data_IF_816390906060
#
_entry.id   IF_816390906060
#
_cell.length_a   1.000
_cell.length_b   1.000
_cell.length_c   1.000
_cell.angle_alpha   90.00
_cell.angle_beta   90.00
_cell.angle_gamma   90.00
#
_symmetry.space_group_name_H-M   'P 1'
#
loop_
_entity.id
_entity.type
_entity.pdbx_description
1 polymer ?
#
# COMPACT_ATOMS: atom_id res chain seq x y z
N UNK A 1 -4.22 -56.92 -1.95
CA UNK A 1 -2.90 -55.92 -2.14
C UNK A 1 -3.40 -54.68 -1.39
N UNK A 2 -2.74 -54.28 -0.02
CA UNK A 2 -3.32 -53.08 0.56
C UNK A 2 -2.65 -52.61 1.13
N UNK A 3 -2.32 -51.20 0.59
CA UNK A 3 -1.64 -50.25 1.25
C UNK A 3 -1.54 -49.23 0.29
N UNK A 4 -1.27 -47.95 1.04
CA UNK A 4 -1.62 -47.03 2.44
C UNK A 4 -2.07 -45.58 2.28
N UNK A 5 -2.85 -44.63 2.51
CA UNK A 5 -2.40 -43.55 2.48
C UNK A 5 -2.32 -42.74 3.80
N UNK A 6 -1.40 -42.34 3.73
CA UNK A 6 -0.77 -41.48 4.52
C UNK A 6 -1.58 -40.11 4.82
N UNK A 7 -2.23 -40.50 6.50
CA UNK A 7 -2.88 -39.28 6.67
C UNK A 7 -1.64 -38.44 7.63
N UNK A 8 -1.31 -37.26 7.51
CA UNK A 8 -0.32 -36.57 8.72
C UNK A 8 -1.59 -35.87 9.59
N UNK A 9 -1.25 -36.48 11.01
CA UNK A 9 -1.84 -36.13 11.76
C UNK A 9 -1.20 -35.35 12.42
N UNK A 10 -1.80 -33.88 12.80
CA UNK A 10 -1.01 -32.78 13.52
C UNK A 10 -1.19 -32.80 15.16
N UNK A 11 0.06 -32.40 16.11
CA UNK A 11 0.35 -32.81 16.82
C UNK A 11 -0.57 -32.62 18.38
N UNK A 12 -0.87 -33.22 18.83
CA UNK A 12 -1.99 -32.50 20.07
C UNK A 12 -1.16 -32.27 21.46
N UNK A 13 -1.70 -31.48 22.11
CA UNK A 13 -1.48 -30.72 23.01
C UNK A 13 -0.99 -30.93 24.57
N UNK A 14 -0.45 -32.37 24.60
CA UNK A 14 -0.66 -33.05 26.35
C UNK A 14 0.49 -33.28 26.53
N UNK A 15 1.78 -33.56 26.32
CA UNK A 15 2.91 -34.27 26.54
C UNK A 15 4.16 -32.57 26.92
N UNK A 16 4.38 -32.04 28.27
CA UNK A 16 5.75 -31.84 28.54
C UNK A 16 5.38 -30.59 29.63
N UNK A 17 4.61 -31.02 30.61
CA UNK A 17 4.10 -29.95 32.02
C UNK A 17 4.82 -30.74 32.90
N UNK A 18 6.59 -30.86 32.95
CA UNK A 18 6.49 -31.14 33.98
C UNK A 18 8.35 -31.11 34.23
N UNK A 19 9.22 -30.07 34.61
CA UNK A 19 10.40 -29.94 34.92
C UNK A 19 11.05 -28.39 35.15
N UNK A 20 10.48 -28.20 36.49
CA UNK A 20 11.14 -27.46 38.09
C UNK A 20 11.48 -26.00 37.01
N UNK A 21 12.01 -25.03 37.74
CA UNK A 21 11.46 -24.41 38.82
C UNK A 21 12.97 -24.15 39.37
N UNK A 22 13.75 -22.86 38.94
CA UNK A 22 14.39 -21.70 40.02
C UNK A 22 15.37 -20.70 39.30
N UNK A 23 14.78 -19.83 39.72
CA UNK A 23 15.49 -18.41 40.13
C UNK A 23 14.80 -17.81 39.85
N UNK A 24 13.96 -17.02 40.43
CA UNK A 24 13.78 -15.52 41.22
C UNK A 24 15.16 -14.85 41.47
N UNK A 25 14.98 -13.49 41.26
CA UNK A 25 15.03 -12.07 42.12
C UNK A 25 16.74 -11.93 41.97
N UNK A 26 17.34 -11.16 40.85
CA UNK A 26 18.55 -10.46 41.42
C UNK A 26 18.46 -8.99 40.46
N UNK A 27 18.51 -8.26 40.70
CA UNK A 27 18.84 -6.38 40.09
C UNK A 27 17.52 -5.57 40.37
N UNK A 28 17.13 -5.26 41.46
CA UNK A 28 16.58 -4.04 42.09
C UNK A 28 17.08 -3.56 43.20
N UNK A 29 18.47 -3.25 43.20
CA UNK A 29 19.14 -1.97 43.86
C UNK A 29 20.07 -1.89 43.53
N UNK A 30 21.00 -0.77 42.72
CA UNK A 30 22.24 -0.21 43.48
C UNK A 30 22.40 0.79 42.45
N UNK A 31 21.81 2.24 42.64
CA UNK A 31 22.71 3.62 42.07
C UNK A 31 21.80 4.80 42.83
N UNK A 32 21.92 4.49 44.31
CA UNK A 32 21.38 5.81 45.04
C UNK A 32 22.50 6.04 46.01
N UNK A 33 23.41 6.48 45.85
CA UNK A 33 24.09 7.32 46.70
C UNK A 33 25.78 8.04 45.93
N UNK A 34 25.32 9.33 45.69
CA UNK A 34 26.10 10.32 45.17
C UNK A 34 25.82 11.88 44.71
N UNK A 35 25.66 12.66 45.74
CA UNK A 35 25.34 14.34 45.15
C UNK A 35 23.96 14.45 45.62
N UNK A 36 23.74 14.91 47.08
CA UNK A 36 22.83 15.82 47.55
C UNK A 36 23.49 17.07 47.04
N UNK A 37 22.97 18.00 46.54
CA UNK A 37 22.83 19.77 47.24
C UNK A 37 22.33 20.36 45.79
N UNK A 38 21.42 20.96 46.17
CA UNK A 38 20.87 21.98 45.43
C UNK A 38 19.20 22.36 46.04
N UNK A 39 19.29 23.78 46.45
CA UNK A 39 18.12 24.06 47.33
C UNK A 39 16.87 24.71 46.70
N UNK A 40 15.86 24.46 47.10
CA UNK A 40 14.37 24.85 46.49
C UNK A 40 14.23 26.55 46.78
N UNK A 41 14.26 27.01 45.41
CA UNK A 41 13.87 28.67 45.41
C UNK A 41 12.21 28.18 44.67
N UNK A 42 11.19 29.38 44.69
CA UNK A 42 10.12 29.59 44.79
C UNK A 42 10.07 29.87 43.20
N UNK A 43 8.88 29.46 42.30
CA UNK A 43 8.81 30.06 41.13
C UNK A 43 7.68 31.25 41.26
N UNK A 44 8.32 32.77 40.88
CA UNK A 44 7.14 33.64 40.89
C UNK A 44 6.97 33.97 39.63
N UNK A 45 5.74 34.66 38.68
CA UNK A 45 5.99 34.39 37.50
C UNK A 45 6.40 36.07 36.80
N UNK A 46 7.55 35.45 36.11
CA UNK A 46 8.14 36.52 35.17
C UNK A 46 7.48 36.31 33.62
N UNK A 47 7.55 37.65 33.54
CA UNK A 47 6.91 38.45 32.06
C UNK A 47 7.73 38.23 31.46
N UNK A 48 7.80 37.37 30.10
CA UNK A 48 8.56 37.02 29.24
C UNK A 48 8.52 37.77 27.97
N UNK A 49 9.44 39.04 28.47
CA UNK A 49 9.96 39.78 27.33
C UNK A 49 11.01 38.89 26.63
N UNK A 50 10.57 38.08 25.73
CA UNK A 50 11.39 37.28 24.81
C UNK A 50 12.23 38.35 23.66
N UNK A 51 13.28 38.45 23.69
CA UNK A 51 13.34 38.87 22.37
C UNK A 51 14.35 37.99 21.62
N UNK A 52 13.36 37.17 20.86
CA UNK A 52 13.74 36.56 19.78
C UNK A 52 14.52 37.14 18.88
N UNK A 53 15.72 37.27 18.71
CA UNK A 53 16.67 37.75 17.34
C UNK A 53 16.11 36.40 16.59
N UNK A 54 15.12 36.87 15.44
CA UNK A 54 14.84 36.03 14.50
C UNK A 54 15.93 35.96 13.65
N UNK A 55 17.02 35.30 13.87
CA UNK A 55 17.85 34.99 12.95
C UNK A 55 16.91 34.23 11.86
N UNK A 56 16.44 35.15 11.02
CA UNK A 56 15.74 34.01 9.72
C UNK A 56 16.74 33.14 9.35
N UNK A 57 16.16 31.79 9.58
CA UNK A 57 16.65 30.60 8.50
C UNK A 57 16.02 31.05 6.88
N UNK A 58 16.31 31.88 6.02
CA UNK A 58 15.65 32.28 5.09
C UNK A 58 15.86 30.96 4.26
N UNK A 59 15.71 30.12 4.12
CA UNK A 59 15.59 29.20 3.34
C UNK A 59 16.14 29.87 1.84
N UNK A 60 17.24 30.09 1.83
CA UNK A 60 18.00 30.63 0.39
C UNK A 60 17.58 30.12 -1.00
N UNK A 61 16.10 30.22 -0.82
CA UNK A 61 15.53 29.91 -3.00
C UNK A 61 16.30 30.44 -3.66
N UNK A 62 17.12 29.43 -3.93
CA UNK A 62 18.67 29.55 -5.32
C UNK A 62 17.48 29.90 -6.16
N UNK A 63 18.75 31.35 -6.71
CA UNK A 63 18.94 31.71 -8.08
C UNK A 63 18.54 31.32 -8.81
N UNK A 64 17.67 31.92 -10.18
CA UNK A 64 17.62 31.94 -11.22
C UNK A 64 17.27 33.62 -12.02
N UNK A 65 18.39 33.82 -13.06
CA UNK A 65 18.63 34.74 -13.84
C UNK A 65 18.46 36.32 -13.66
N UNK A 66 17.59 36.88 -12.64
CA UNK A 66 17.60 38.03 -12.36
C UNK A 66 18.33 38.48 -10.86
N UNK A 67 19.06 37.38 -10.10
CA UNK A 67 20.13 37.82 -8.98
C UNK A 67 19.14 38.30 -7.60
N UNK A 68 18.16 38.91 -7.44
CA UNK A 68 17.11 38.54 -6.26
C UNK A 68 16.51 37.62 -5.39
N UNK A 69 17.14 37.82 -4.71
CA UNK A 69 16.13 36.96 -4.00
C UNK A 69 15.12 37.34 -3.12
N UNK A 70 14.23 36.66 -3.28
CA UNK A 70 12.86 36.62 -2.33
C UNK A 70 11.78 36.57 -3.23
N UNK A 71 11.52 35.63 -4.26
CA UNK A 71 10.54 35.18 -5.07
C UNK A 71 11.34 33.84 -5.67
N UNK A 72 10.59 32.86 -6.20
CA UNK A 72 10.92 31.44 -7.11
C UNK A 72 11.04 32.46 -8.59
N UNK A 73 11.95 31.96 -9.63
CA UNK A 73 12.69 32.22 -10.37
C UNK A 73 11.30 32.11 -11.80
N UNK A 74 10.01 31.36 -11.28
CA UNK A 74 8.80 31.67 -12.14
C UNK A 74 7.97 32.97 -11.93
N UNK A 75 8.56 33.73 -10.98
CA UNK A 75 7.72 35.01 -10.32
C UNK A 75 8.47 36.01 -10.49
N UNK A 76 9.93 35.98 -11.04
CA UNK A 76 10.74 36.89 -11.40
C UNK A 76 9.81 38.19 -12.17
N UNK A 77 9.93 39.52 -10.90
CA UNK A 77 9.00 40.58 -11.56
C UNK A 77 10.25 40.95 -13.18
N UNK A 78 11.31 41.31 -13.06
CA UNK A 78 11.88 41.85 -14.11
C UNK A 78 12.06 40.08 -15.17
N UNK A 79 11.04 39.09 -15.25
CA UNK A 79 11.52 38.36 -16.36
C UNK A 79 11.26 38.58 -17.93
N UNK A 80 12.45 38.14 -18.48
CA UNK A 80 12.02 38.69 -20.11
C UNK A 80 10.61 38.16 -20.52
N UNK A 81 10.27 38.41 -21.56
CA UNK A 81 8.53 38.05 -21.97
C UNK A 81 9.09 36.72 -22.07
N UNK A 82 8.35 35.58 -21.34
CA UNK A 82 8.53 34.22 -22.07
C UNK A 82 8.87 32.96 -20.73
N UNK A 83 8.80 33.77 -19.39
CA UNK A 83 8.93 32.64 -18.37
C UNK A 83 10.13 32.52 -18.09
N UNK A 84 11.12 33.19 -18.17
CA UNK A 84 12.36 33.04 -17.37
C UNK A 84 13.09 31.47 -18.29
N UNK A 85 12.13 31.38 -19.31
CA UNK A 85 13.04 29.84 -19.83
C UNK A 85 14.03 30.23 -21.14
N UNK A 86 15.21 30.18 -20.68
CA UNK A 86 16.33 30.69 -21.72
C UNK A 86 16.52 29.55 -23.27
N UNK A 87 15.73 28.66 -22.72
CA UNK A 87 15.50 27.49 -24.01
C UNK A 87 14.67 27.82 -25.21
N UNK A 88 14.70 26.99 -26.11
CA UNK A 88 13.79 27.39 -27.50
C UNK A 88 12.63 26.42 -26.87
N UNK A 89 12.11 26.94 -27.78
CA UNK A 89 10.30 25.81 -27.26
C UNK A 89 10.17 24.59 -28.27
N UNK A 90 9.83 23.64 -27.54
CA UNK A 90 10.51 22.10 -28.03
C UNK A 90 8.85 22.06 -29.17
N UNK A 91 8.57 23.19 -29.42
CA UNK A 91 7.72 23.24 -30.71
C UNK A 91 8.12 23.67 -32.02
N UNK A 92 7.69 24.81 -31.82
CA UNK A 92 8.75 26.12 -33.04
C UNK A 92 10.04 26.55 -32.83
N UNK A 93 10.69 26.16 -31.81
CA UNK A 93 12.08 26.64 -31.48
C UNK A 93 12.13 27.99 -31.29
N UNK A 94 11.00 28.25 -31.25
CA UNK A 94 10.83 30.43 -30.45
C UNK A 94 11.42 30.36 -28.94
N UNK A 95 12.23 31.13 -28.74
CA UNK A 95 12.65 31.44 -27.20
C UNK A 95 11.57 31.79 -26.55
N UNK A 96 10.90 32.36 -25.25
CA UNK A 96 10.05 32.64 -24.70
C UNK A 96 8.11 32.40 -24.53
N UNK A 97 8.91 30.68 -24.61
CA UNK A 97 7.91 29.71 -24.09
C UNK A 97 8.12 28.68 -23.96
N UNK A 98 7.53 27.45 -23.42
CA UNK A 98 7.52 26.39 -23.42
C UNK A 98 6.59 25.55 -24.26
N UNK A 99 6.70 24.48 -24.63
CA UNK A 99 5.81 23.84 -25.61
C UNK A 99 4.09 23.74 -24.97
N UNK A 100 3.82 23.90 -23.73
CA UNK A 100 2.54 23.80 -23.32
C UNK A 100 1.68 25.17 -23.52
N UNK A 101 2.72 26.05 -23.93
CA UNK A 101 2.35 28.34 -23.84
C UNK A 101 2.43 28.13 -25.08
N UNK A 102 3.13 27.09 -26.30
CA UNK A 102 3.39 27.27 -27.43
C UNK A 102 2.04 28.29 -28.32
N UNK A 103 2.12 29.36 -28.66
CA UNK A 103 1.10 29.75 -29.42
C UNK A 103 0.75 29.83 -31.00
N UNK A 104 2.15 28.41 -31.56
CA UNK A 104 2.14 28.07 -32.90
C UNK A 104 1.23 26.58 -32.54
N UNK A 105 1.06 26.10 -33.90
CA UNK A 105 0.63 24.62 -34.06
C UNK A 105 1.44 23.33 -33.56
N UNK A 106 0.85 22.78 -33.16
CA UNK A 106 2.13 21.72 -32.46
C UNK A 106 1.94 20.87 -33.75
N UNK A 107 3.74 20.84 -34.48
CA UNK A 107 4.48 20.36 -35.08
C UNK A 107 4.63 18.90 -35.22
N UNK A 108 3.68 17.83 -35.59
CA UNK A 108 4.47 16.79 -34.80
C UNK A 108 5.53 16.28 -35.98
N UNK A 109 6.63 15.81 -34.71
CA UNK A 109 8.32 15.65 -35.26
C UNK A 109 8.22 13.90 -34.82
N UNK A 110 8.67 13.35 -35.61
CA UNK A 110 9.05 11.85 -35.34
C UNK A 110 9.93 11.87 -34.21
N UNK A 111 10.13 10.86 -33.16
CA UNK A 111 10.58 10.43 -32.26
C UNK A 111 12.13 10.13 -32.40
N UNK A 112 13.14 11.03 -32.37
CA UNK A 112 14.07 11.43 -32.69
C UNK A 112 15.17 10.92 -31.38
N UNK A 113 14.53 10.17 -30.25
CA UNK A 113 15.07 10.24 -28.95
C UNK A 113 15.46 8.53 -29.12
N UNK A 114 16.52 8.19 -28.07
CA UNK A 114 16.46 7.24 -27.69
C UNK A 114 15.30 6.67 -26.85
N UNK A 115 15.00 5.09 -27.30
CA UNK A 115 14.11 4.31 -26.67
C UNK A 115 14.39 3.91 -25.20
N UNK A 116 14.36 4.29 -24.15
CA UNK A 116 14.79 4.16 -22.66
C UNK A 116 14.49 2.69 -22.30
N UNK A 117 14.12 1.61 -22.88
CA UNK A 117 13.38 0.46 -22.73
C UNK A 117 14.48 -0.78 -23.41
N UNK A 118 14.88 0.05 -24.60
CA UNK A 118 16.12 -1.23 -25.93
C UNK A 118 17.32 0.09 -26.52
N UNK A 119 17.28 1.39 -25.64
CA UNK A 119 18.32 2.09 -26.52
C UNK A 119 18.88 2.47 -27.58
N UNK A 120 17.81 1.60 -28.30
CA UNK A 120 17.16 2.15 -29.84
C UNK A 120 16.79 3.26 -30.59
N UNK A 121 17.26 4.38 -30.99
CA UNK A 121 16.75 5.60 -31.55
C UNK A 121 15.83 5.23 -33.05
N UNK A 122 14.31 5.71 -32.49
CA UNK A 122 13.25 6.25 -33.51
C UNK A 122 11.70 5.73 -33.07
N UNK A 123 12.14 5.38 -31.82
CA UNK A 123 10.61 4.77 -31.16
C UNK A 123 10.47 5.52 -29.62
N UNK A 124 9.27 5.81 -29.25
CA UNK A 124 9.20 6.12 -28.10
C UNK A 124 8.94 4.67 -27.35
N UNK A 125 9.32 4.48 -25.80
CA UNK A 125 9.42 3.51 -25.00
C UNK A 125 7.92 2.24 -24.83
N UNK A 126 7.11 3.35 -24.88
CA UNK A 126 5.24 2.76 -25.41
C UNK A 126 5.27 2.01 -26.63
N UNK A 127 6.13 2.14 -28.02
CA UNK A 127 5.41 1.57 -29.03
C UNK A 127 6.82 0.88 -29.16
N UNK A 128 8.08 0.24 -28.02
CA UNK A 128 9.15 -0.65 -28.77
C UNK A 128 9.02 -1.98 -28.98
N UNK A 129 9.41 -2.27 -30.35
CA UNK A 129 8.94 -3.51 -30.80
C UNK A 129 9.54 -4.64 -30.31
N UNK A 130 11.04 -4.02 -29.19
CA UNK A 130 11.48 -5.50 -28.80
C UNK A 130 11.09 -5.25 -27.03
N UNK A 131 10.61 -4.34 -26.39
CA UNK A 131 9.67 -4.50 -25.12
C UNK A 131 8.46 -5.32 -25.17
N UNK A 132 8.08 -6.30 -25.07
CA UNK A 132 6.78 -6.68 -24.75
C UNK A 132 6.05 -6.35 -23.64
N UNK A 133 5.01 -4.99 -23.89
CA UNK A 133 4.35 -4.87 -22.65
C UNK A 133 3.55 -5.76 -21.43
N UNK A 134 4.62 -5.46 -20.37
CA UNK A 134 4.43 -6.48 -19.00
C UNK A 134 2.92 -5.57 -18.37
N UNK A 135 2.11 -6.25 -18.02
CA UNK A 135 0.84 -5.62 -17.12
C UNK A 135 1.63 -5.30 -16.09
N UNK A 136 1.99 -4.33 -14.87
CA UNK A 136 2.30 -3.71 -13.78
C UNK A 136 1.82 -4.29 -12.51
N UNK A 137 0.45 -5.17 -12.71
CA UNK A 137 -0.17 -5.96 -11.59
C UNK A 137 0.14 -7.30 -11.37
N UNK A 138 0.60 -7.67 -12.78
CA UNK A 138 0.70 -9.37 -12.70
C UNK A 138 2.25 -9.42 -13.50
N UNK A 139 2.92 -8.93 -13.47
CA UNK A 139 3.84 -8.98 -14.68
C UNK A 139 3.31 -9.96 -16.18
N UNK A 140 2.83 -10.01 -16.18
CA UNK A 140 2.15 -10.93 -17.44
C UNK A 140 2.24 -9.74 -18.54
N UNK A 141 2.51 -10.56 -19.64
CA UNK A 141 3.07 -10.03 -21.21
C UNK A 141 1.33 -10.12 -21.90
N UNK A 142 0.88 -8.92 -22.50
CA UNK A 142 -0.16 -8.97 -23.62
C UNK A 142 -1.32 -8.56 -23.22
N UNK A 143 -1.33 -7.57 -22.14
CA UNK A 143 -2.84 -6.61 -21.84
C UNK A 143 -2.10 -6.04 -20.91
N UNK A 144 -3.29 -4.99 -20.51
CA UNK A 144 -2.85 -3.77 -19.84
C UNK A 144 -3.88 -4.40 -18.50
N UNK A 145 -3.02 -3.25 -17.22
CA UNK A 145 -3.74 -2.91 -16.01
C UNK A 145 -5.06 -3.08 -15.76
N UNK A 146 -6.01 -2.22 -16.72
CA UNK A 146 -7.00 -2.34 -17.23
C UNK A 146 -8.10 -3.96 -17.44
N UNK A 147 -7.72 -4.67 -18.15
CA UNK A 147 -7.95 -5.15 -18.62
C UNK A 147 -7.16 -6.82 -17.63
N UNK A 148 -6.31 -6.63 -16.66
CA UNK A 148 -5.74 -7.83 -16.02
C UNK A 148 -6.88 -8.71 -15.17
N UNK A 149 -6.89 -9.89 -15.50
CA UNK A 149 -7.90 -10.57 -14.62
C UNK A 149 -6.86 -11.80 -14.05
N UNK A 150 -5.65 -11.39 -14.22
CA UNK A 150 -4.72 -12.50 -13.37
C UNK A 150 -4.37 -12.27 -12.11
N UNK A 151 -3.94 -13.22 -11.63
CA UNK A 151 -2.92 -13.26 -10.16
C UNK A 151 -2.52 -11.67 -9.63
N UNK A 152 -2.37 -10.67 -8.91
CA UNK A 152 -1.51 -9.82 -8.93
C UNK A 152 -0.53 -9.89 -7.94
N UNK A 153 0.68 -9.48 -8.05
CA UNK A 153 1.50 -9.42 -7.73
C UNK A 153 1.11 -9.13 -5.90
N UNK A 154 1.33 -10.03 -4.87
CA UNK A 154 1.19 -9.62 -3.39
C UNK A 154 2.68 -8.75 -2.83
N UNK A 155 2.06 -7.47 -2.03
CA UNK A 155 3.36 -7.18 -1.48
C UNK A 155 3.85 -7.55 -0.15
N UNK A 156 4.51 -8.43 0.09
CA UNK A 156 4.92 -9.15 0.78
C UNK A 156 5.89 -8.12 2.17
N UNK A 157 6.00 -6.81 1.71
CA UNK A 157 7.33 -5.95 2.82
C UNK A 157 6.82 -6.24 3.90
N UNK A 158 7.51 -6.69 4.79
CA UNK A 158 7.11 -6.27 6.61
C UNK A 158 6.44 -7.37 6.80
N UNK A 159 6.31 -8.63 6.04
CA UNK A 159 5.88 -9.73 6.41
C UNK A 159 6.93 -10.79 6.59
N UNK A 160 7.04 -11.43 8.40
CA UNK A 160 8.19 -12.31 8.19
C UNK A 160 8.19 -13.79 7.53
N UNK A 161 8.88 -13.93 6.87
CA UNK A 161 9.29 -15.86 6.52
C UNK A 161 9.18 -16.51 7.36
N UNK A 162 8.11 -17.11 7.65
CA UNK A 162 7.92 -17.73 8.44
C UNK A 162 7.93 -19.71 7.83
N UNK A 163 7.79 -20.44 8.78
CA UNK A 163 7.20 -22.12 8.34
C UNK A 163 5.82 -22.42 8.82
N UNK A 164 4.83 -22.51 8.20
CA UNK A 164 3.14 -22.23 8.24
C UNK A 164 3.34 -22.60 9.47
N UNK A 165 4.06 -23.77 10.08
CA UNK A 165 3.92 -24.48 11.55
C UNK A 165 3.88 -23.32 12.51
N UNK A 166 5.32 -22.49 12.43
CA UNK A 166 5.25 -21.01 13.43
C UNK A 166 4.47 -20.47 12.98
N UNK A 167 4.41 -19.98 11.96
CA UNK A 167 3.35 -18.60 11.44
C UNK A 167 2.01 -18.98 12.31
N UNK A 168 1.41 -20.27 12.10
CA UNK A 168 0.26 -20.53 12.75
C UNK A 168 -0.23 -20.57 14.31
N UNK A 169 1.42 -21.37 15.02
CA UNK A 169 1.60 -20.54 16.28
C UNK A 169 1.40 -19.02 17.08
N UNK A 170 2.33 -18.15 16.11
CA UNK A 170 2.01 -16.94 16.54
C UNK A 170 0.84 -16.15 16.03
N UNK A 171 0.08 -16.83 14.97
CA UNK A 171 -1.30 -16.62 14.79
C UNK A 171 -2.34 -16.96 15.78
N UNK A 172 -2.32 -18.19 16.02
CA UNK A 172 -2.90 -18.43 17.71
C UNK A 172 -2.49 -17.80 19.16
N UNK A 173 -1.08 -17.42 18.91
CA UNK A 173 -0.81 -16.19 20.57
C UNK A 173 -1.63 -15.34 19.88
N UNK A 174 -1.64 -14.57 18.75
CA UNK A 174 -2.06 -13.08 18.77
C UNK A 174 -3.67 -13.23 18.84
N UNK A 175 -4.23 -14.11 18.30
CA UNK A 175 -5.75 -14.35 18.59
C UNK A 175 -6.32 -14.52 20.18
N UNK A 176 -5.13 -15.13 20.78
CA UNK A 176 -5.27 -15.29 22.41
C UNK A 176 -4.90 -14.03 23.07
N UNK A 177 -3.66 -13.33 22.14
CA UNK A 177 -3.87 -12.16 22.91
C UNK A 177 -5.32 -10.54 22.38
N UNK A 178 -5.41 -10.78 21.86
CA UNK A 178 -6.80 -10.17 21.06
C UNK A 178 -6.02 -9.12 20.16
N UNK A 179 -4.63 -8.84 19.87
CA UNK A 179 -4.10 -8.27 19.02
C UNK A 179 -4.21 -8.56 17.56
N UNK A 180 -5.53 -7.40 16.57
CA UNK A 180 -5.98 -7.70 15.88
C UNK A 180 -4.69 -7.26 14.68
N UNK A 181 -3.85 -6.63 14.95
CA UNK A 181 -2.44 -6.14 14.33
C UNK A 181 -1.48 -7.55 13.67
N UNK A 182 -1.40 -8.13 15.16
CA UNK A 182 -0.17 -9.15 15.11
C UNK A 182 -0.94 -10.30 14.71
N UNK A 183 -2.51 -10.51 14.56
CA UNK A 183 -3.14 -11.42 13.78
C UNK A 183 -2.84 -11.31 12.65
N UNK A 184 -3.61 -10.12 11.68
CA UNK A 184 -3.37 -9.98 10.68
C UNK A 184 -2.12 -10.33 9.68
N UNK A 185 -0.98 -9.71 10.47
CA UNK A 185 0.36 -10.36 10.46
C UNK A 185 0.69 -11.56 9.99
N UNK A 186 0.15 -12.52 11.29
CA UNK A 186 0.75 -13.63 11.58
C UNK A 186 0.00 -14.57 10.34
N UNK A 187 -1.14 -13.89 9.84
CA UNK A 187 -2.51 -14.45 8.88
C UNK A 187 -1.55 -14.32 7.52
N UNK A 188 -1.14 -13.23 7.64
CA UNK A 188 -0.33 -12.92 5.95
C UNK A 188 0.71 -13.89 6.05
N UNK A 189 1.64 -13.54 7.06
CA UNK A 189 2.45 -14.38 7.06
C UNK A 189 2.56 -16.26 7.06
N UNK A 190 1.54 -16.88 7.54
CA UNK A 190 0.80 -18.12 7.33
C UNK A 190 0.64 -18.48 5.65
N UNK A 191 0.07 -17.40 5.13
CA UNK A 191 -0.56 -17.30 3.79
C UNK A 191 0.38 -16.88 2.74
N UNK A 192 1.78 -16.31 2.91
CA UNK A 192 2.93 -16.48 2.25
C UNK A 192 3.17 -17.95 2.46
N UNK A 193 3.77 -18.36 3.07
CA UNK A 193 4.43 -19.95 3.37
C UNK A 193 3.69 -20.77 2.53
N UNK A 194 2.36 -21.28 2.42
CA UNK A 194 1.43 -21.35 1.68
C UNK A 194 0.98 -21.25 0.29
N UNK A 195 1.78 -19.81 -0.38
CA UNK A 195 1.51 -19.51 -1.60
C UNK A 195 2.20 -19.98 -2.49
N UNK A 196 2.80 -20.94 -2.33
CA UNK A 196 3.76 -21.64 -3.43
C UNK A 196 2.67 -23.08 -3.83
N UNK A 197 1.95 -23.87 -2.77
CA UNK A 197 1.58 -24.77 -2.77
C UNK A 197 -0.13 -24.21 -3.02
N UNK A 198 -0.70 -23.62 -2.99
CA UNK A 198 -1.71 -22.74 -3.16
C UNK A 198 -2.78 -23.70 -2.04
N UNK A 199 -2.36 -24.10 -1.35
CA UNK A 199 -3.38 -25.04 -0.69
C UNK A 199 -4.16 -23.90 0.58
N UNK A 200 -3.68 -22.89 0.50
CA UNK A 200 -4.09 -22.03 1.48
C UNK A 200 -6.19 -21.46 1.32
N UNK A 201 -6.50 -21.97 2.15
CA UNK A 201 -8.45 -22.02 2.36
C UNK A 201 -8.00 -20.65 3.71
N UNK A 202 -8.85 -20.19 3.56
CA UNK A 202 -9.80 -19.20 4.86
C UNK A 202 -10.99 -19.97 5.61
N UNK A 203 -11.27 -20.88 5.03
CA UNK A 203 -12.45 -21.41 5.55
C UNK A 203 -11.86 -22.28 6.75
N UNK A 204 -11.27 -23.07 5.92
CA UNK A 204 -10.06 -23.89 7.31
C UNK A 204 -9.58 -23.09 8.15
N UNK A 205 -9.19 -22.08 8.18
CA UNK A 205 -8.87 -21.16 9.10
C UNK A 205 -9.99 -20.72 10.38
N UNK A 206 -10.77 -19.89 9.78
CA UNK A 206 -12.04 -19.79 11.17
C UNK A 206 -12.44 -20.95 11.00
N UNK A 207 -12.77 -22.20 10.78
CA UNK A 207 -12.61 -23.32 11.52
C UNK A 207 -11.98 -23.55 12.48
N UNK A 208 -10.61 -23.86 12.24
CA UNK A 208 -10.15 -24.29 12.79
C UNK A 208 -9.92 -22.97 14.30
N UNK A 209 -9.76 -22.18 14.36
CA UNK A 209 -10.16 -20.57 15.05
C UNK A 209 -11.33 -21.43 15.66
N UNK A 210 -12.23 -21.83 15.36
CA UNK A 210 -13.85 -22.14 15.95
C UNK A 210 -13.48 -23.23 17.12
N UNK A 211 -13.20 -24.41 16.66
CA UNK A 211 -12.19 -25.24 17.25
C UNK A 211 -11.46 -25.38 18.54
N UNK A 212 -10.51 -24.35 18.23
CA UNK A 212 -10.08 -23.99 19.52
C UNK A 212 -10.65 -22.64 20.40
N UNK A 213 -11.52 -22.46 20.31
CA UNK A 213 -12.61 -21.48 20.94
C UNK A 213 -12.08 -19.79 20.76
N UNK A 214 -11.19 -19.16 19.81
CA UNK A 214 -10.24 -18.43 20.00
C UNK A 214 -11.76 -17.20 19.81
N UNK A 215 -10.88 -16.19 20.19
CA UNK A 215 -11.70 -14.60 20.52
C UNK A 215 -11.70 -13.59 19.06
N UNK A 216 -10.97 -14.27 17.87
CA UNK A 216 -10.97 -13.30 17.22
C UNK A 216 -11.87 -14.12 15.50
N UNK A 217 -12.70 -13.32 15.31
CA UNK A 217 -14.17 -14.13 14.06
C UNK A 217 -12.91 -13.32 12.17
N UNK A 218 -13.15 -14.11 11.21
CA UNK A 218 -13.09 -13.90 10.35
C UNK A 218 -14.25 -13.83 10.02
N UNK A 219 -14.65 -12.62 9.29
CA UNK A 219 -16.05 -12.03 8.72
C UNK A 219 -16.11 -11.35 7.75
N UNK A 220 -16.87 -12.41 6.52
CA UNK A 220 -17.04 -11.63 4.90
C UNK A 220 -18.22 -10.76 4.39
N UNK A 221 -17.69 -9.97 4.82
CA UNK A 221 -18.85 -8.56 4.71
C UNK A 221 -19.55 -8.36 3.08
N UNK A 222 -20.50 -8.34 2.77
CA UNK A 222 -20.81 -8.03 1.52
C UNK A 222 -21.07 -6.18 1.45
N UNK A 223 -19.88 -5.77 0.88
CA UNK A 223 -20.01 -4.03 0.81
C UNK A 223 -20.02 -3.82 -0.84
N UNK A 224 -20.47 -2.74 -1.05
CA UNK A 224 -20.51 -1.97 -2.41
C UNK A 224 -19.16 -1.06 -2.40
N UNK A 225 -17.93 -1.83 -3.63
CA UNK A 225 -16.84 -1.78 -3.94
C UNK A 225 -17.13 -0.31 -4.87
N UNK A 226 -16.29 0.86 -5.05
CA UNK A 226 -16.07 1.87 -5.55
C UNK A 226 -15.18 1.20 -6.70
N UNK A 227 -15.10 1.67 -7.99
CA UNK A 227 -15.10 1.74 -9.44
C UNK A 227 -13.72 1.35 -9.68
N UNK A 228 -13.04 2.08 -8.80
CA UNK A 228 -11.30 2.09 -8.62
C UNK A 228 -10.95 0.91 -7.29
N UNK A 229 -11.59 0.88 -6.97
CA UNK A 229 -11.50 -0.62 -6.21
C UNK A 229 -11.79 -1.76 -6.51
N UNK A 230 -10.92 -2.68 -6.17
CA UNK A 230 -11.06 -4.59 -6.23
C UNK A 230 -10.75 -5.34 -4.68
N UNK A 231 -11.74 -6.29 -4.81
CA UNK A 231 -11.41 -7.16 -3.82
C UNK A 231 -10.51 -8.15 -4.14
N UNK A 232 -9.40 -8.76 -3.17
CA UNK A 232 -8.15 -9.36 -3.73
C UNK A 232 -8.51 -10.31 -2.60
N UNK A 233 -7.52 -11.73 -2.82
CA UNK A 233 -7.88 -12.23 -1.34
C UNK A 233 -5.88 -12.35 -1.35
N UNK A 234 -5.62 -13.06 0.14
CA UNK A 234 -4.57 -13.34 -0.21
C UNK A 234 -3.29 -13.73 -1.15
N UNK A 235 -3.39 -14.38 -1.41
CA UNK A 235 -2.87 -14.74 -2.97
C UNK A 235 -2.66 -13.98 -3.99
N UNK A 236 -3.27 -12.93 -3.93
CA UNK A 236 -3.54 -11.76 -5.22
C UNK A 236 -4.25 -12.21 -6.23
N UNK A 237 -5.53 -13.01 -5.84
CA UNK A 237 -6.17 -13.40 -7.03
C UNK A 237 -7.68 -12.48 -7.39
N UNK A 238 -7.86 -11.78 -7.89
CA UNK A 238 -8.64 -10.61 -8.38
C UNK A 238 -10.31 -10.83 -8.07
N UNK A 239 -11.45 -10.01 -8.05
CA UNK A 239 -12.60 -10.20 -8.26
C UNK A 239 -13.45 -10.97 -7.06
N UNK A 240 -13.14 -10.89 -5.75
CA UNK A 240 -13.51 -11.87 -4.70
C UNK A 240 -14.94 -10.57 -4.50
N UNK A 241 -15.67 -11.86 -4.18
CA UNK A 241 -17.04 -10.89 -3.67
C UNK A 241 -17.79 -10.15 -2.45
N UNK A 242 -16.62 -10.54 -1.21
CA UNK A 242 -16.77 -10.04 0.12
C UNK A 242 -16.13 -9.46 0.47
N UNK A 243 -15.66 -8.73 1.39
CA UNK A 243 -14.08 -7.97 2.17
C UNK A 243 -14.25 -8.50 3.77
N UNK A 244 -13.16 -9.34 3.06
CA UNK A 244 -12.89 -9.72 4.56
C UNK A 244 -12.32 -8.56 5.81
N UNK A 245 -13.12 -9.06 6.81
CA UNK A 245 -12.64 -8.04 7.92
C UNK A 245 -12.61 -8.98 9.04
N UNK A 246 -11.58 -8.62 9.89
CA UNK A 246 -11.04 -9.36 11.36
C UNK A 246 -11.80 -8.26 12.31
N UNK A 247 -12.83 -9.41 13.10
CA UNK A 247 -13.38 -9.04 14.83
C UNK A 247 -12.81 -9.88 15.49
N UNK A 248 -13.06 -9.20 16.83
CA UNK A 248 -13.45 -9.89 17.88
C UNK A 248 -15.08 -10.27 18.37
N UNK A 249 -16.10 -10.03 18.03
CA UNK A 249 -16.85 -10.50 17.68
C UNK A 249 -17.48 -10.79 17.16
N UNK A 250 -18.57 -11.92 16.84
CA UNK A 250 -19.68 -12.27 15.74
C UNK A 250 -20.78 -11.67 15.58
N UNK A 251 -21.09 -10.38 16.37
CA UNK A 251 -22.08 -9.51 16.61
C UNK A 251 -21.19 -7.93 15.85
N UNK A 252 -22.36 -7.59 15.11
CA UNK A 252 -21.44 -6.09 14.94
C UNK A 252 -21.31 -5.23 15.70
N UNK A 253 -20.30 -4.40 16.10
CA UNK A 253 -20.25 -3.38 17.19
C UNK A 253 -20.82 -2.32 16.83
N UNK A 254 -20.86 -2.02 15.69
CA UNK A 254 -21.94 -0.21 15.22
C UNK A 254 -22.85 -0.90 14.20
N UNK A 255 -23.97 0.07 14.21
CA UNK A 255 -25.07 0.60 13.39
C UNK A 255 -24.74 -0.25 11.77
N UNK A 256 -23.70 1.07 11.64
CA UNK A 256 -22.79 1.09 10.56
C UNK A 256 -22.07 -0.42 9.68
N UNK A 257 -22.05 -0.98 10.63
CA UNK A 257 -20.92 -2.43 10.38
C UNK A 257 -22.48 -3.75 10.02
N UNK A 258 -23.11 -3.39 10.71
CA UNK A 258 -24.91 -4.69 10.31
C UNK A 258 -25.28 -4.34 8.86
N UNK A 259 -25.01 -3.25 8.08
CA UNK A 259 -25.04 -3.11 6.85
C UNK A 259 -24.06 -4.11 6.23
N UNK A 260 -24.91 -5.66 5.96
CA UNK A 260 -24.22 -6.41 4.51
C UNK A 260 -22.95 -7.66 5.83
N UNK A 261 -23.24 -7.35 6.96
CA UNK A 261 -22.98 -8.39 7.91
C UNK A 261 -23.82 -9.86 7.17
N UNK A 262 -23.19 -11.10 7.57
CA UNK A 262 -23.74 -12.12 7.83
C UNK A 262 -24.69 -12.60 8.57
N UNK A 263 -25.95 -13.29 8.23
CA UNK A 263 -26.98 -13.54 9.61
C UNK A 263 -26.41 -14.60 10.10
N UNK A 264 -25.33 -15.56 9.57
CA UNK A 264 -25.56 -16.58 10.38
C UNK A 264 -23.95 -17.11 10.33
N UNK A 265 -23.42 -17.94 10.82
CA UNK A 265 -22.59 -18.40 10.95
C UNK A 265 -21.49 -19.51 9.66
N UNK A 266 -22.56 -20.53 9.13
CA UNK A 266 -22.91 -21.21 7.88
C UNK A 266 -22.66 -20.03 6.58
N UNK A 267 -23.13 -18.87 6.68
CA UNK A 267 -23.14 -17.86 5.55
C UNK A 267 -22.05 -17.43 5.91
N UNK A 268 -21.41 -17.04 6.41
CA UNK A 268 -20.03 -16.40 6.89
C UNK A 268 -19.13 -17.19 6.40
N UNK A 269 -18.92 -19.02 6.31
CA UNK A 269 -18.11 -19.64 5.78
C UNK A 269 -18.36 -20.02 4.10
N UNK A 270 -19.65 -19.94 3.90
CA UNK A 270 -19.44 -19.84 2.61
C UNK A 270 -19.09 -18.38 1.61
N UNK A 271 -19.32 -17.54 2.40
CA UNK A 271 -19.04 -16.29 2.07
C UNK A 271 -17.53 -15.59 2.17
N UNK A 272 -16.88 -16.62 2.68
CA UNK A 272 -15.08 -17.06 3.56
C UNK A 272 -14.49 -17.05 2.30
N UNK A 273 -14.93 -18.23 1.35
CA UNK A 273 -14.13 -18.57 0.20
C UNK A 273 -14.11 -17.97 -0.76
N UNK A 274 -14.94 -16.88 -1.09
CA UNK A 274 -14.67 -15.71 -1.93
C UNK A 274 -14.57 -13.93 -1.62
N UNK A 275 -14.07 -14.03 -0.07
CA UNK A 275 -13.45 -12.88 0.56
C UNK A 275 -12.05 -12.52 -0.10
N UNK A 276 -11.68 -11.14 0.39
CA UNK A 276 -10.91 -10.85 -0.03
C UNK A 276 -10.40 -9.15 0.93
N UNK A 277 -9.43 -8.82 0.57
CA UNK A 277 -9.06 -7.74 0.99
C UNK A 277 -9.16 -6.47 -0.05
N UNK A 278 -10.21 -5.11 0.57
CA UNK A 278 -10.20 -4.18 -0.86
C UNK A 278 -8.47 -3.75 -0.84
N UNK A 279 -8.07 -3.18 -2.03
CA UNK A 279 -7.41 -2.89 -2.73
C UNK A 279 -7.23 -2.06 -4.00
N UNK A 280 -6.46 -1.37 -4.04
CA UNK A 280 -6.59 -0.09 -5.58
C UNK A 280 -6.86 -1.05 -6.54
N UNK A 281 -7.44 -0.56 -7.58
CA UNK A 281 -7.53 -1.69 -8.72
C UNK A 281 -6.05 -1.16 -9.73
N UNK A 282 -5.08 -0.31 -8.98
CA UNK A 282 -4.41 0.17 -9.81
C UNK A 282 -4.05 0.72 -11.44
N UNK A 283 -5.66 1.25 -11.83
CA UNK A 283 -6.55 2.15 -12.60
C UNK A 283 -6.50 3.37 -12.44
N UNK A 284 -6.09 4.26 -13.19
CA UNK A 284 -6.45 6.00 -12.78
C UNK A 284 -7.94 5.99 -12.55
N UNK A 285 -9.00 6.45 -11.73
CA UNK A 285 -9.86 7.03 -12.35
C UNK A 285 -10.47 8.65 -12.66
N UNK A 286 -11.13 8.67 -13.14
CA UNK A 286 -11.17 10.02 -14.29
C UNK A 286 -12.20 11.20 -13.22
N UNK A 287 -11.69 12.44 -12.78
CA UNK A 287 -12.38 12.61 -12.03
C UNK A 287 -13.32 13.74 -12.36
N UNK A 288 -13.14 13.69 -13.83
CA UNK A 288 -14.66 14.18 -15.03
C UNK A 288 -15.27 13.62 -15.56
N UNK A 289 -15.15 12.12 -15.62
CA UNK A 289 -15.94 11.54 -16.44
C UNK A 289 -16.33 10.06 -15.06
N UNK A 290 -15.54 9.66 -14.38
CA UNK A 290 -15.96 8.83 -13.67
C UNK A 290 -15.35 7.56 -14.52
N UNK A 291 -14.74 7.61 -15.34
CA UNK A 291 -14.36 6.06 -16.25
C UNK A 291 -13.17 5.95 -15.94
N UNK A 292 -12.57 4.28 -15.83
CA UNK A 292 -11.38 4.12 -15.81
C UNK A 292 -10.52 4.06 -17.19
N UNK A 293 -8.70 4.17 -16.77
CA UNK A 293 -8.33 4.12 -17.56
C UNK A 293 -7.28 5.50 -17.99
N UNK A 294 -7.84 6.75 -17.44
CA UNK A 294 -7.29 7.97 -17.61
C UNK A 294 -7.52 9.18 -16.94
N UNK A 295 -6.81 9.79 -16.42
CA UNK A 295 -6.59 10.79 -15.46
C UNK A 295 -7.50 12.21 -16.03
N UNK A 296 -7.45 12.52 -17.02
CA UNK A 296 -8.50 13.70 -17.69
C UNK A 296 -8.98 13.27 -18.87
N UNK A 297 -10.20 13.27 -19.43
CA UNK A 297 -10.57 13.48 -20.75
C UNK A 297 -10.17 14.75 -21.54
N UNK A 298 -8.94 14.01 -22.28
CA UNK A 298 -8.69 15.29 -23.42
C UNK A 298 -10.27 15.54 -24.39
N UNK A 299 -10.66 16.77 -24.46
CA UNK A 299 -11.77 16.89 -24.55
C UNK A 299 -11.53 16.77 -26.20
N UNK A 300 -13.03 15.76 -26.95
CA UNK A 300 -12.77 15.12 -28.44
C UNK A 300 -13.16 16.79 -29.21
N UNK A 301 -12.93 18.00 -28.82
CA UNK A 301 -12.92 19.14 -29.71
C UNK A 301 -11.30 18.87 -30.80
N UNK A 302 -10.43 18.39 -30.42
CA UNK A 302 -8.95 18.57 -30.61
C UNK A 302 -8.75 17.05 -31.59
N UNK A 303 -10.14 16.61 -32.22
CA UNK A 303 -9.90 15.20 -33.23
C UNK A 303 -8.87 14.79 -34.22
N UNK A 304 -7.78 15.81 -34.29
CA UNK A 304 -6.93 15.82 -34.89
C UNK A 304 -5.20 14.68 -34.42
N UNK A 305 -5.65 13.55 -32.87
CA UNK A 305 -5.04 13.13 -32.62
C UNK A 305 -5.41 11.58 -31.86
N UNK A 306 -5.54 11.11 -32.30
CA UNK A 306 -5.79 9.13 -32.05
C UNK A 306 -4.24 9.42 -30.73
N UNK A 307 -5.15 8.16 -29.86
CA UNK A 307 -4.40 7.56 -28.67
C UNK A 307 -3.51 6.44 -29.41
N UNK A 308 -2.22 6.76 -29.69
CA UNK A 308 -0.80 5.94 -30.04
C UNK A 308 -1.17 4.97 -28.34
#
# INVERSE_FOLDING_TARGET
MQTMMHGHLLPTLATLGELLGATEAMGRAEMKETMASAEAEEMTPVACTYSFSLDLVVLELTLNSCGQTGHFARECPDKPAGGGLTGECYNCGEVGHNKADCPNPRVEREFTGTCNSCGVEGHAARNCPTNPMKCRLCDKEGHKALDCKERRLVDWTGIPELESGEAWRKLVDAARAKDLDAFRNSLKAYARSLADSGDFDLVAVEETLRTDCLPIFLIAKKQEVAPNMTVIDMLGNPDRKYVLTVQLSDKPRRAKLKEGWPENAEQNKERLASAGFLQDRGVPLCSNCGELGHIKKVSVLDSNNPPL
#
